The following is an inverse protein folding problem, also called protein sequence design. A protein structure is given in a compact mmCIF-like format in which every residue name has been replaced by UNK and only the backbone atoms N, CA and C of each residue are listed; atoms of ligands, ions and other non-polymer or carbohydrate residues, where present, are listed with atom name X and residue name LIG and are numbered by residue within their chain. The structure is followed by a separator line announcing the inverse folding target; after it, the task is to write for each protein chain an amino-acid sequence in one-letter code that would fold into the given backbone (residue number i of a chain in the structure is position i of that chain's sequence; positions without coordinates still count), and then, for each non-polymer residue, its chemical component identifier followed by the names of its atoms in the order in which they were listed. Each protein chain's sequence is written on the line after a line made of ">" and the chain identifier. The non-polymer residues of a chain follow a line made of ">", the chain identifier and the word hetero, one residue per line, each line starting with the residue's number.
data_IF_074940790426
#
_entry.id   IF_074940790426
#
_cell.length_a   1.000
_cell.length_b   1.000
_cell.length_c   1.000
_cell.angle_alpha   90.00
_cell.angle_beta   90.00
_cell.angle_gamma   90.00
#
_symmetry.space_group_name_H-M   'P 1'
#
loop_
_entity.id
_entity.type
_entity.pdbx_description
1 polymer ?
#
# COMPACT_ATOMS: atom_id res chain seq x y z
N UNK A 1 -19.56 -13.02 -23.16
CA UNK A 1 -18.08 -12.15 -22.76
C UNK A 1 -17.79 -11.06 -21.77
N UNK A 2 -18.37 -11.02 -20.71
CA UNK A 2 -18.11 -10.19 -19.18
C UNK A 2 -17.03 -9.14 -20.02
N UNK A 3 -17.02 -7.65 -20.04
CA UNK A 3 -16.27 -6.85 -20.95
C UNK A 3 -15.35 -6.37 -19.61
N UNK A 4 -14.08 -6.32 -19.94
CA UNK A 4 -13.31 -5.95 -19.03
C UNK A 4 -13.42 -4.76 -18.38
N UNK A 5 -13.88 -4.75 -17.08
CA UNK A 5 -14.05 -3.23 -16.03
C UNK A 5 -12.56 -2.69 -15.76
N UNK A 6 -12.07 -1.58 -15.97
CA UNK A 6 -11.44 -0.50 -15.53
C UNK A 6 -11.71 0.70 -15.24
N UNK A 7 -11.19 0.77 -13.57
CA UNK A 7 -11.19 2.12 -13.07
C UNK A 7 -10.16 3.08 -13.25
N UNK A 8 -10.62 3.99 -13.18
CA UNK A 8 -9.00 4.85 -12.84
C UNK A 8 -9.24 5.67 -11.20
N UNK A 9 -8.83 5.85 -10.24
CA UNK A 9 -8.92 7.08 -9.53
C UNK A 9 -8.11 8.49 -10.07
N UNK A 10 -8.68 9.25 -10.21
CA UNK A 10 -8.18 10.44 -10.89
C UNK A 10 -7.60 11.01 -9.22
N UNK A 11 -7.95 10.78 -8.25
CA UNK A 11 -7.02 11.63 -7.22
C UNK A 11 -8.17 10.68 -5.76
N UNK A 12 -7.36 11.19 -4.34
CA UNK A 12 -8.38 10.53 -3.17
C UNK A 12 -8.63 11.78 -2.72
N UNK A 13 -10.30 11.90 -2.41
CA UNK A 13 -10.91 12.76 -1.62
C UNK A 13 -9.75 13.12 -0.26
N UNK A 14 -9.99 14.30 -0.36
CA UNK A 14 -9.22 14.74 1.12
C UNK A 14 -7.91 14.66 1.56
N UNK A 15 -6.87 14.33 0.23
CA UNK A 15 -5.34 14.26 0.03
C UNK A 15 -5.50 15.31 -1.23
N UNK A 16 -3.61 15.45 -0.73
CA UNK A 16 -3.03 15.63 -2.15
C UNK A 16 -2.88 15.96 -3.36
N UNK A 17 -3.42 16.23 -4.15
CA UNK A 17 -3.29 15.61 -5.83
C UNK A 17 -1.94 14.95 -6.10
N UNK A 18 -2.07 13.71 -7.03
CA UNK A 18 -1.09 12.85 -7.34
C UNK A 18 -0.38 13.98 -7.99
N UNK A 19 1.27 13.94 -7.87
CA UNK A 19 2.75 14.25 -8.08
C UNK A 19 2.98 13.77 -9.23
N UNK A 20 1.87 13.75 -10.50
CA UNK A 20 2.46 13.34 -11.97
C UNK A 20 1.87 12.85 -12.52
N UNK A 21 2.17 12.10 -13.58
CA UNK A 21 1.13 11.56 -14.52
C UNK A 21 0.65 10.18 -14.15
N UNK A 22 0.14 10.38 -12.84
CA UNK A 22 -0.33 8.76 -12.76
C UNK A 22 -1.86 9.02 -12.00
N UNK A 23 -2.66 7.79 -11.79
CA UNK A 23 -3.31 7.34 -11.16
C UNK A 23 -3.24 6.92 -9.62
N UNK A 24 -3.83 7.11 -8.59
CA UNK A 24 -3.42 6.65 -7.28
C UNK A 24 -3.52 5.59 -7.30
N UNK A 25 -4.35 4.67 -7.54
CA UNK A 25 -4.89 3.13 -8.06
C UNK A 25 -5.21 3.21 -9.37
N UNK A 26 -5.47 1.96 -9.84
CA UNK A 26 -6.18 1.34 -10.88
C UNK A 26 -6.83 0.28 -10.48
N UNK A 27 -8.64 0.42 -11.12
CA UNK A 27 -8.76 -0.91 -10.32
C UNK A 27 -9.49 -1.60 -11.89
N UNK A 28 -8.65 -3.33 -11.81
CA UNK A 28 -8.81 -4.04 -13.17
C UNK A 28 -9.74 -5.29 -12.54
N UNK A 29 -10.67 -5.54 -12.81
CA UNK A 29 -11.08 -6.80 -12.78
C UNK A 29 -11.08 -7.56 -11.63
N UNK A 30 -11.55 -6.19 -10.86
CA UNK A 30 -11.73 -6.78 -9.41
C UNK A 30 -10.36 -6.42 -8.53
N UNK A 31 -9.45 -6.56 -9.28
CA UNK A 31 -7.77 -6.26 -8.15
C UNK A 31 -7.58 -4.84 -8.18
N UNK A 32 -7.12 -4.39 -7.37
CA UNK A 32 -6.85 -2.72 -6.55
C UNK A 32 -5.19 -2.85 -7.25
N UNK A 33 -4.56 -1.91 -8.38
CA UNK A 33 -3.35 -1.62 -8.54
C UNK A 33 -3.30 -0.20 -7.84
N UNK A 34 -1.91 0.03 -6.96
CA UNK A 34 -1.61 1.26 -6.03
C UNK A 34 -0.48 1.58 -6.66
N UNK A 35 -0.34 3.14 -6.89
CA UNK A 35 1.05 3.78 -7.06
C UNK A 35 1.73 3.38 -5.66
N UNK A 36 2.93 3.65 -6.19
CA UNK A 36 3.61 4.03 -4.72
C UNK A 36 3.41 4.87 -3.88
N UNK A 37 3.17 4.57 -2.52
CA UNK A 37 3.20 5.60 -1.34
C UNK A 37 4.48 6.02 -0.59
N UNK A 38 4.66 6.99 -0.43
CA UNK A 38 5.60 7.73 -0.01
C UNK A 38 4.98 8.19 2.18
N UNK A 39 6.10 8.52 2.74
CA UNK A 39 5.90 8.91 3.99
C UNK A 39 5.36 10.31 3.75
N UNK A 40 4.78 11.17 2.70
CA UNK A 40 4.46 12.44 3.25
C UNK A 40 2.99 12.64 3.87
N UNK A 41 2.99 14.13 4.04
CA UNK A 41 1.44 14.14 5.07
C UNK A 41 0.91 15.11 4.32
N UNK A 42 1.58 16.26 4.31
CA UNK A 42 0.73 17.20 3.08
C UNK A 42 1.82 17.72 1.76
N UNK A 43 2.91 17.01 1.58
CA UNK A 43 3.72 17.13 1.03
C UNK A 43 5.23 16.75 1.07
N UNK A 44 6.34 16.39 0.22
CA UNK A 44 7.54 15.89 0.32
C UNK A 44 8.42 16.40 1.75
N UNK A 45 8.11 17.64 2.03
CA UNK A 45 8.83 18.60 2.94
C UNK A 45 7.80 18.03 4.31
N UNK A 46 7.21 17.81 4.39
CA UNK A 46 6.11 17.22 5.41
C UNK A 46 5.77 15.71 6.02
N UNK A 47 7.13 15.42 6.38
CA UNK A 47 6.70 13.74 6.74
C UNK A 47 7.81 13.66 8.65
N UNK A 48 6.92 12.36 9.10
CA UNK A 48 7.77 12.23 10.61
C UNK A 48 9.12 12.22 10.66
N UNK A 49 9.70 12.45 11.52
CA UNK A 49 10.84 12.08 12.08
C UNK A 49 11.99 11.27 11.87
N UNK A 50 11.42 10.18 12.71
CA UNK A 50 11.50 8.56 12.70
C UNK A 50 11.32 7.80 11.56
N UNK A 51 12.10 7.27 11.22
CA UNK A 51 12.24 6.28 10.18
C UNK A 51 10.87 5.31 10.21
N UNK A 52 10.25 4.64 11.65
CA UNK A 52 9.12 4.01 12.04
C UNK A 52 7.92 4.95 11.81
N UNK A 53 7.94 6.01 12.11
CA UNK A 53 7.21 6.89 11.74
C UNK A 53 6.90 7.11 10.60
N UNK A 54 8.13 7.16 9.75
CA UNK A 54 7.59 7.08 8.19
C UNK A 54 7.32 6.29 7.26
N UNK A 55 7.29 4.55 8.44
CA UNK A 55 6.61 3.47 7.80
C UNK A 55 5.22 3.59 7.89
N UNK A 56 5.10 4.23 9.27
CA UNK A 56 3.21 3.92 9.65
C UNK A 56 2.87 4.87 8.84
N UNK A 57 3.18 6.13 8.10
CA UNK A 57 2.93 7.13 7.72
C UNK A 57 2.39 6.48 6.15
N UNK A 58 3.45 6.03 5.27
CA UNK A 58 3.38 5.59 4.08
C UNK A 58 2.35 4.43 4.23
N UNK A 59 2.26 3.33 5.25
CA UNK A 59 0.95 1.96 5.34
C UNK A 59 -0.30 3.35 5.52
N UNK A 60 -0.39 3.92 6.48
CA UNK A 60 -2.00 5.02 6.23
C UNK A 60 -2.19 5.39 4.83
N UNK A 61 -1.49 6.23 3.85
CA UNK A 61 -1.42 6.71 3.07
C UNK A 61 -1.66 5.64 1.71
N UNK A 62 -1.26 4.45 1.98
CA UNK A 62 -1.68 3.08 1.18
C UNK A 62 -2.94 3.07 1.60
N UNK A 63 -3.45 2.86 3.13
CA UNK A 63 -4.77 2.45 3.36
C UNK A 63 -5.77 2.99 2.84
N UNK A 64 -5.31 5.15 2.66
CA UNK A 64 -6.33 5.78 2.09
C UNK A 64 -6.50 5.70 0.87
N UNK A 65 -5.45 5.11 -0.06
CA UNK A 65 -5.76 5.18 -1.28
C UNK A 65 -6.68 3.79 -1.79
N UNK A 66 -6.14 2.33 -0.79
CA UNK A 66 -7.21 1.67 -0.97
C UNK A 66 -8.67 1.51 -0.29
N UNK A 67 -9.00 2.21 0.40
CA UNK A 67 -10.53 2.78 1.03
C UNK A 67 -11.15 3.37 -0.48
N UNK A 68 -10.41 4.72 -0.62
CA UNK A 68 -10.81 5.03 -2.01
C UNK A 68 -11.31 4.12 -3.25
N UNK A 69 -10.32 3.17 -3.47
CA UNK A 69 -10.74 2.34 -4.27
C UNK A 69 -11.85 0.98 -3.71
N UNK A 70 -12.51 1.19 -2.82
CA UNK A 70 -13.38 -0.12 -2.01
C UNK A 70 -12.56 -1.25 -1.89
N UNK A 71 -11.67 -1.26 -1.10
CA UNK A 71 -10.61 -2.34 -0.74
C UNK A 71 -9.97 -1.77 0.20
N UNK A 72 -8.89 -2.78 1.30
CA UNK A 72 -8.55 -2.38 2.47
C UNK A 72 -7.35 -3.26 2.80
N UNK A 73 -6.44 -2.82 3.65
CA UNK A 73 -5.29 -3.84 4.13
C UNK A 73 -4.64 -5.24 4.32
N UNK A 74 -6.58 -5.73 4.66
CA UNK A 74 -6.78 -6.98 4.57
C UNK A 74 -6.92 -7.57 3.30
N UNK A 75 -7.64 -7.00 2.34
CA UNK A 75 -7.63 -7.20 0.78
C UNK A 75 -6.03 -7.45 0.27
N UNK A 76 -5.42 -6.93 0.88
CA UNK A 76 -3.98 -7.05 -0.01
C UNK A 76 -3.06 -8.26 -0.18
N UNK A 77 -2.93 -8.85 -1.36
CA UNK A 77 -2.12 -9.87 -1.30
C UNK A 77 -0.77 -9.80 -2.11
N UNK A 78 -0.07 -8.49 -2.37
CA UNK A 78 0.70 -8.88 -2.69
C UNK A 78 1.50 -7.17 -2.50
N UNK A 79 2.73 -7.00 -1.60
CA UNK A 79 3.38 -5.84 -1.32
C UNK A 79 4.58 -6.05 -2.02
N UNK A 80 5.34 -4.96 -2.57
CA UNK A 80 6.29 -4.61 -2.95
C UNK A 80 6.93 -3.22 -1.81
N UNK A 81 8.48 -3.05 -1.70
CA UNK A 81 8.49 -1.95 -0.40
C UNK A 81 9.90 -2.07 -1.23
N UNK A 82 10.53 -0.68 -1.23
CA UNK A 82 11.49 -0.32 -1.48
C UNK A 82 12.04 0.73 -0.43
N UNK A 83 13.18 -0.02 0.14
CA UNK A 83 14.38 0.61 1.33
C UNK A 83 15.28 1.22 0.82
N UNK A 84 15.70 2.74 1.34
CA UNK A 84 16.96 3.29 0.99
C UNK A 84 18.49 2.75 1.45
N UNK A 85 18.10 2.32 2.57
CA UNK A 85 19.04 1.27 3.49
C UNK A 85 19.02 -0.27 4.21
N UNK A 86 20.00 -1.13 3.89
CA UNK A 86 19.33 -2.70 4.54
C UNK A 86 18.86 -2.17 6.21
N UNK A 87 19.74 -1.31 6.87
CA UNK A 87 19.63 -1.34 7.93
C UNK A 87 18.65 -1.03 8.39
N UNK A 88 17.63 -0.57 7.60
CA UNK A 88 15.97 -0.28 8.15
C UNK A 88 14.82 -1.41 8.03
N UNK A 89 15.71 -2.68 7.39
CA UNK A 89 14.55 -3.82 7.52
C UNK A 89 14.24 -4.52 8.56
N UNK A 90 14.88 -4.19 9.67
CA UNK A 90 14.35 -4.79 11.15
C UNK A 90 13.69 -3.47 11.45
N UNK A 91 13.38 -2.48 11.60
CA UNK A 91 12.87 -1.68 11.78
C UNK A 91 11.39 -1.74 11.04
N UNK A 92 11.36 -1.70 9.67
CA UNK A 92 10.61 -1.81 9.18
C UNK A 92 9.40 -3.41 9.20
N UNK A 93 9.81 -4.10 9.36
CA UNK A 93 9.44 -5.00 9.66
C UNK A 93 8.65 -5.05 11.04
N UNK A 94 9.34 -4.51 11.74
CA UNK A 94 8.31 -4.50 13.46
C UNK A 94 7.14 -3.64 13.04
N UNK A 95 7.64 -2.56 12.49
CA UNK A 95 6.02 -1.77 12.08
C UNK A 95 5.01 -2.44 11.08
N UNK A 96 5.53 -2.85 10.52
CA UNK A 96 4.35 -4.04 9.37
C UNK A 96 3.89 -4.73 10.08
N UNK A 97 4.31 -5.75 10.82
CA UNK A 97 3.65 -6.51 11.31
C UNK A 97 2.72 -5.84 12.20
N UNK A 98 2.48 -4.58 12.77
CA UNK A 98 1.26 -3.67 13.43
C UNK A 98 0.14 -3.60 12.38
N UNK A 99 0.30 -3.64 11.38
CA UNK A 99 -0.57 -3.89 9.91
C UNK A 99 -1.18 -4.79 9.66
N UNK A 100 -0.18 -6.02 8.97
CA UNK A 100 -0.58 -6.81 8.49
C UNK A 100 -0.96 -7.98 9.18
N UNK A 101 -1.01 -8.02 10.11
CA UNK A 101 -0.69 -9.06 11.48
C UNK A 101 -0.47 -10.63 10.96
N UNK A 102 -1.52 -11.81 10.78
CA UNK A 102 -1.17 -12.92 10.72
C UNK A 102 -1.80 -13.17 9.29
N UNK A 103 -2.70 -12.05 8.51
CA UNK A 103 -3.14 -11.93 7.11
C UNK A 103 -1.55 -11.40 5.83
N UNK A 104 -0.41 -12.37 6.08
CA UNK A 104 0.73 -11.82 5.65
C UNK A 104 0.36 -11.37 4.08
N UNK A 105 0.38 -10.48 3.15
CA UNK A 105 0.38 -10.49 1.76
C UNK A 105 1.56 -11.54 1.27
N UNK A 106 1.61 -11.82 -0.15
CA UNK A 106 3.49 -11.98 -0.56
C UNK A 106 4.16 -10.82 -1.31
N UNK A 107 5.33 -10.75 -0.37
CA UNK A 107 6.29 -9.79 -0.07
C UNK A 107 7.49 -9.70 -1.27
N UNK A 108 7.87 -8.51 -1.39
CA UNK A 108 9.19 -8.43 -1.91
C UNK A 108 10.06 -7.15 -1.12
N UNK A 109 10.81 -7.23 -0.86
CA UNK A 109 11.76 -6.03 -0.40
C UNK A 109 13.06 -5.56 -0.61
N UNK A 110 13.05 -4.79 -1.13
CA UNK A 110 15.02 -4.97 -1.68
C UNK A 110 15.32 -3.28 -1.12
N UNK A 111 16.84 -2.85 -1.35
CA UNK A 111 16.83 -1.50 -1.09
C UNK A 111 17.49 -0.80 -2.76
N UNK A 112 17.01 0.36 -2.73
CA UNK A 112 17.54 1.04 -3.82
C UNK A 112 17.49 2.37 -3.78
N UNK A 113 17.90 3.38 -4.30
CA UNK A 113 17.90 4.60 -4.20
C UNK A 113 16.86 5.39 -4.75
N UNK A 114 15.82 6.25 -3.61
CA UNK A 114 14.99 7.26 -3.67
C UNK A 114 15.10 8.65 -4.13
N UNK A 115 14.18 9.20 -4.15
CA UNK A 115 13.70 10.69 -4.12
C UNK A 115 13.40 11.49 -2.99
N UNK A 116 13.97 12.30 -2.22
CA UNK A 116 13.87 12.81 -0.89
C UNK A 116 12.88 12.11 0.00
N UNK A 117 12.73 10.62 -0.10
CA UNK A 117 11.66 9.96 1.04
C UNK A 117 12.56 8.85 1.17
N UNK A 118 12.31 8.09 2.58
CA UNK A 118 13.49 6.95 2.94
C UNK A 118 12.67 5.56 2.83
N UNK A 119 11.56 5.62 2.36
CA UNK A 119 10.88 4.53 1.61
C UNK A 119 9.65 4.47 0.67
N UNK A 120 9.38 3.64 -0.26
CA UNK A 120 8.07 3.56 -0.85
C UNK A 120 7.61 1.96 -1.15
N UNK A 121 5.85 1.92 -0.62
CA UNK A 121 5.38 1.14 -1.03
C UNK A 121 4.26 1.21 -2.00
N UNK A 122 4.33 -0.36 -2.90
CA UNK A 122 2.73 -0.34 -3.25
C UNK A 122 2.36 -1.33 -3.20
N UNK A 123 1.14 -2.31 -3.47
CA UNK A 123 0.40 -3.08 -3.75
C UNK A 123 -0.11 -3.45 -4.35
N UNK A 124 -0.81 -4.91 -4.34
CA UNK A 124 -1.78 -5.72 -5.60
C UNK A 124 -3.03 -5.73 -4.33
N UNK A 125 -4.15 -5.72 -4.73
CA UNK A 125 -5.34 -5.93 -3.71
C UNK A 125 -6.78 -6.50 -4.35
N UNK A 126 -7.16 -6.86 -3.89
CA UNK A 126 -8.65 -7.31 -4.33
C UNK A 126 -9.75 -6.24 -3.73
N UNK A 127 -10.54 -5.83 -4.46
CA UNK A 127 -12.00 -5.00 -4.19
C UNK A 127 -12.59 -5.94 -3.17
N UNK A 128 -13.05 -5.20 -1.85
CA UNK A 128 -13.97 -5.60 -0.76
C UNK A 128 -14.96 -6.46 -1.40
N UNK A 129 -15.62 -7.47 -0.24
CA UNK A 129 -16.86 -8.59 -1.39
C UNK A 129 -17.56 -7.69 -0.87
N UNK A 130 -18.27 -7.48 -1.99
CA UNK A 130 -19.72 -6.80 -2.19
C UNK A 130 -20.61 -7.58 -1.55
N UNK A 131 -21.09 -9.15 -1.03
CA UNK A 131 -21.98 -9.92 -0.36
C UNK A 131 -20.73 -11.50 -0.31
N UNK A 132 -19.84 -11.72 -0.02
CA UNK A 132 -18.87 -12.42 0.10
C UNK A 132 -18.12 -13.27 1.23
N UNK A 133 -18.34 -14.33 1.60
CA UNK A 133 -17.35 -14.80 3.23
C UNK A 133 -16.17 -14.32 3.28
N UNK A 134 -16.02 -13.79 4.03
CA UNK A 134 -14.50 -13.33 4.47
C UNK A 134 -13.71 -13.89 3.72
N UNK A 135 -11.97 -13.58 3.76
CA UNK A 135 -11.34 -14.71 2.32
C UNK A 135 -10.41 -15.28 3.80
N UNK A 136 -10.74 -17.07 4.02
CA UNK A 136 -10.63 -17.48 4.79
C UNK A 136 -9.06 -17.46 5.11
N UNK A 137 -8.42 -16.94 6.01
CA UNK A 137 -6.55 -17.03 6.17
C UNK A 137 -6.95 -18.74 6.87
N UNK A 138 -6.05 -19.85 6.01
CA UNK A 138 -5.46 -20.92 6.37
C UNK A 138 -4.64 -20.58 7.60
N UNK A 139 -5.06 -21.09 8.36
CA UNK A 139 -3.91 -21.01 9.29
C UNK A 139 -3.05 -22.07 9.26
N UNK A 140 -1.93 -21.97 8.98
CA UNK A 140 -1.09 -22.95 8.17
C UNK A 140 0.15 -23.96 9.50
N UNK A 141 -0.69 -24.95 9.56
CA UNK A 141 0.59 -25.78 10.28
C UNK A 141 1.74 -25.64 9.84
N UNK A 142 2.28 -25.58 10.47
CA UNK A 142 4.06 -25.61 10.74
C UNK A 142 4.26 -27.28 10.31
#
# INVERSE_FOLDING_TARGET
>A
MTATHIERLAGIPGQAPAVGPFSPAVIANGFVFTSGQIPAITGLDHQPDTFEGQVRQTIRNLAGVLEAAGSGLEHVVKVNTYLTSPEQLEKYNRVYVEYFGTAKPARTTVCVSLWGVSLEIECVAVLAPKNGPEIPVKEGSL
#
